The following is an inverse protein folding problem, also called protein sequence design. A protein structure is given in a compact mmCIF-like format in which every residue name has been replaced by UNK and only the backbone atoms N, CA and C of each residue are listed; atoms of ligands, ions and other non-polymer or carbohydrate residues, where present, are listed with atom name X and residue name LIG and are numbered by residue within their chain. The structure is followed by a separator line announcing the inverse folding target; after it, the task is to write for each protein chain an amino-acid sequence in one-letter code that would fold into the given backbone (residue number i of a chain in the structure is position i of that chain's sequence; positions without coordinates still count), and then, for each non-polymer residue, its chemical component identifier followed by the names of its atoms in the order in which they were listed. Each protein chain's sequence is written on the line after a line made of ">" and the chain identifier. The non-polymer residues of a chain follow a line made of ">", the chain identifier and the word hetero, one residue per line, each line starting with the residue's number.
data_IF_312728539666
#
_entry.id   IF_312728539666
#
_cell.length_a   1.000
_cell.length_b   1.000
_cell.length_c   1.000
_cell.angle_alpha   90.00
_cell.angle_beta   90.00
_cell.angle_gamma   90.00
#
_symmetry.space_group_name_H-M   'P 1'
#
loop_
_entity.id
_entity.type
_entity.pdbx_description
1 polymer ?
#
# COMPACT_ATOMS: atom_id res chain seq x y z
N UNK A 1 -10.47 -2.59 18.70
CA UNK A 1 -9.92 -3.02 17.20
C UNK A 1 -10.71 -2.25 16.02
N UNK A 2 -11.72 -2.37 15.64
CA UNK A 2 -12.74 -1.88 14.07
C UNK A 2 -12.17 -0.40 14.41
N UNK A 3 -12.91 0.24 15.34
CA UNK A 3 -12.43 1.60 15.47
C UNK A 3 -11.17 2.23 15.92
N UNK A 4 -10.51 1.75 16.37
CA UNK A 4 -8.83 1.91 16.05
C UNK A 4 -8.30 1.93 14.22
N UNK A 5 -9.03 1.23 13.77
CA UNK A 5 -8.22 1.24 12.64
C UNK A 5 -9.37 1.84 11.64
N UNK A 6 -10.39 2.61 11.96
CA UNK A 6 -10.80 3.35 11.23
C UNK A 6 -12.62 2.66 10.43
N UNK A 7 -12.75 1.36 10.93
CA UNK A 7 -13.80 0.85 10.68
C UNK A 7 -15.06 1.07 11.49
N UNK A 8 -15.62 2.35 10.85
CA UNK A 8 -17.11 2.49 11.64
C UNK A 8 -18.14 2.13 10.93
N UNK A 9 -18.42 1.76 9.52
CA UNK A 9 -19.42 0.92 9.43
C UNK A 9 -19.63 -0.76 9.58
N UNK A 10 -18.66 -0.99 10.66
CA UNK A 10 -18.90 -2.80 10.47
C UNK A 10 -19.45 -2.68 11.93
N UNK A 11 -20.57 -3.68 12.70
CA UNK A 11 -20.67 -4.74 13.96
C UNK A 11 -20.58 -6.24 14.17
N UNK A 12 -19.71 -5.89 15.16
CA UNK A 12 -19.26 -7.75 15.33
C UNK A 12 -19.73 -7.64 16.47
N UNK A 13 -21.53 -8.40 16.85
CA UNK A 13 -22.02 -9.02 17.73
C UNK A 13 -21.85 -10.25 18.29
N UNK A 14 -21.27 -11.27 17.85
CA UNK A 14 -20.67 -12.66 18.23
C UNK A 14 -19.09 -12.72 17.72
N UNK A 15 -19.18 -13.69 18.21
CA UNK A 15 -17.52 -14.43 17.74
C UNK A 15 -17.41 -14.93 16.29
N UNK A 16 -18.92 -16.24 16.01
CA UNK A 16 -18.99 -16.78 15.01
C UNK A 16 -19.06 -16.43 14.12
N UNK A 17 -19.84 -15.13 13.95
CA UNK A 17 -20.17 -14.70 13.09
C UNK A 17 -22.10 -14.73 12.44
N UNK A 18 -22.69 -15.51 13.46
CA UNK A 18 -23.81 -16.48 13.34
C UNK A 18 -24.66 -15.32 13.60
N UNK A 19 -24.75 -14.79 14.56
CA UNK A 19 -25.76 -13.66 15.03
C UNK A 19 -26.16 -12.66 13.56
N UNK A 20 -27.73 -12.27 13.53
CA UNK A 20 -27.89 -11.25 11.97
C UNK A 20 -27.53 -9.90 12.59
N UNK A 21 -27.15 -9.88 13.47
CA UNK A 21 -26.90 -8.33 14.04
C UNK A 21 -24.83 -7.79 13.60
N UNK A 22 -24.31 -8.72 13.54
CA UNK A 22 -22.80 -8.75 12.66
C UNK A 22 -23.32 -8.32 11.16
N UNK A 23 -22.72 -7.18 10.96
CA UNK A 23 -23.22 -6.66 9.64
C UNK A 23 -21.96 -5.99 9.02
N UNK A 24 -21.82 -5.88 8.02
CA UNK A 24 -20.40 -5.32 7.45
C UNK A 24 -20.95 -4.60 6.18
N UNK A 25 -19.44 -3.92 5.44
CA UNK A 25 -19.89 -3.58 4.26
C UNK A 25 -19.06 -4.68 3.18
N UNK A 26 -19.15 -4.38 1.64
CA UNK A 26 -17.67 -5.41 1.36
C UNK A 26 -16.32 -4.71 1.72
N UNK A 27 -16.50 -3.28 1.32
CA UNK A 27 -15.18 -2.34 1.89
C UNK A 27 -14.51 -2.50 3.03
N UNK A 28 -15.59 -2.90 4.35
CA UNK A 28 -15.24 -3.38 5.38
C UNK A 28 -14.68 -4.26 5.51
N UNK A 29 -15.03 -5.53 4.75
CA UNK A 29 -14.49 -6.68 5.31
C UNK A 29 -13.04 -7.12 4.00
N UNK A 30 -13.01 -6.13 2.94
CA UNK A 30 -11.85 -5.58 2.20
C UNK A 30 -10.64 -5.65 3.45
N UNK A 31 -11.03 -4.24 4.23
CA UNK A 31 -10.34 -3.59 5.05
C UNK A 31 -9.60 -4.24 6.30
N UNK A 32 -10.47 -5.33 6.73
CA UNK A 32 -10.39 -5.95 7.62
C UNK A 32 -9.44 -7.11 6.98
N UNK A 33 -9.53 -7.56 5.82
CA UNK A 33 -8.66 -8.77 4.95
C UNK A 33 -7.45 -8.43 4.57
N UNK A 34 -7.26 -6.85 4.20
CA UNK A 34 -6.37 -6.10 4.54
C UNK A 34 -4.77 -6.32 5.11
N UNK A 35 -6.23 -5.98 6.41
CA UNK A 35 -5.17 -6.02 8.10
C UNK A 35 -4.99 -7.18 8.21
N UNK A 36 -5.85 -8.15 8.45
CA UNK A 36 -5.66 -9.82 8.77
C UNK A 36 -3.85 -10.33 7.70
N UNK A 37 -3.63 -9.84 6.19
CA UNK A 37 -3.07 -10.18 5.63
C UNK A 37 -1.34 -9.86 5.88
N UNK A 38 -1.30 -8.17 6.24
CA UNK A 38 0.17 -7.62 7.22
C UNK A 38 0.40 -8.29 8.14
N UNK A 39 -0.52 -9.02 8.68
CA UNK A 39 -0.20 -10.06 10.34
C UNK A 39 0.37 -11.81 9.35
N UNK A 40 1.61 -11.80 10.05
CA UNK A 40 2.02 -13.17 9.33
C UNK A 40 1.85 -14.38 9.75
N UNK A 41 1.15 -14.46 11.54
CA UNK A 41 0.63 -15.55 11.75
C UNK A 41 -0.37 -15.65 11.41
N UNK A 42 -1.78 -14.32 11.13
CA UNK A 42 -2.60 -14.92 10.54
C UNK A 42 -2.92 -15.45 9.17
N UNK A 43 -2.11 -14.03 8.24
CA UNK A 43 -2.09 -14.34 7.09
C UNK A 43 -1.40 -16.31 6.08
N UNK A 44 -0.23 -17.14 7.49
CA UNK A 44 0.22 -17.89 7.82
C UNK A 44 -1.24 -19.05 7.66
N UNK A 45 -1.93 -18.57 8.85
CA UNK A 45 -3.40 -19.86 9.16
C UNK A 45 -4.06 -19.92 8.08
N UNK A 46 -4.35 -18.63 7.32
CA UNK A 46 -5.69 -18.39 6.02
C UNK A 46 -5.23 -19.05 5.23
N UNK A 47 -4.11 -19.45 4.73
CA UNK A 47 -3.34 -19.87 3.50
C UNK A 47 -3.19 -21.58 3.66
N UNK A 48 -3.40 -22.26 5.22
CA UNK A 48 -3.65 -23.68 5.41
C UNK A 48 -4.75 -24.37 4.64
N UNK A 49 -4.66 -25.13 4.02
CA UNK A 49 -5.58 -26.12 3.27
C UNK A 49 -6.29 -27.19 3.60
N UNK A 50 -5.64 -27.33 5.07
CA UNK A 50 -5.93 -28.08 6.05
C UNK A 50 -5.22 -27.85 7.32
N UNK A 51 -6.08 -28.71 8.31
CA UNK A 51 -5.43 -28.71 9.70
C UNK A 51 -5.83 -30.21 10.32
N UNK A 52 -4.98 -30.87 11.01
CA UNK A 52 -4.79 -32.08 11.84
C UNK A 52 -5.53 -31.30 13.60
N UNK A 53 -6.45 -31.85 13.58
CA UNK A 53 -7.06 -31.80 15.09
C UNK A 53 -7.02 -33.34 15.88
N UNK A 54 -6.81 -33.20 17.32
CA UNK A 54 -6.76 -34.24 18.04
C UNK A 54 -8.46 -35.00 17.81
N UNK A 55 -8.40 -36.08 17.89
CA UNK A 55 -9.44 -37.08 17.76
C UNK A 55 -10.38 -36.67 16.80
N UNK A 56 -10.00 -35.56 15.98
CA UNK A 56 -11.22 -35.16 15.06
C UNK A 56 -10.56 -35.39 13.22
N UNK A 57 -9.31 -35.69 13.10
CA UNK A 57 -8.34 -36.11 12.45
C UNK A 57 -8.66 -34.71 11.13
N UNK A 58 -7.92 -35.36 9.94
CA UNK A 58 -8.07 -33.94 9.09
C UNK A 58 -9.15 -33.12 8.83
N UNK A 59 -8.80 -31.52 9.15
CA UNK A 59 -10.16 -30.78 8.43
C UNK A 59 -9.75 -29.61 7.36
N UNK A 60 -10.44 -30.22 6.38
CA UNK A 60 -9.95 -29.22 5.51
C UNK A 60 -10.65 -28.04 5.25
N UNK A 61 -9.98 -27.03 4.80
CA UNK A 61 -10.32 -25.37 4.71
C UNK A 61 -11.16 -25.59 4.01
N UNK A 62 -12.25 -24.88 4.20
CA UNK A 62 -13.60 -24.42 3.56
C UNK A 62 -13.51 -23.35 1.89
N UNK A 63 -12.51 -22.82 2.49
CA UNK A 63 -11.61 -22.21 0.75
C UNK A 63 -11.25 -22.76 -0.04
N UNK A 64 -12.17 -23.73 -0.77
CA UNK A 64 -11.57 -24.78 -1.85
C UNK A 64 -10.75 -24.39 -2.68
N UNK A 65 -10.21 -22.98 -3.17
CA UNK A 65 -9.73 -22.46 -4.28
C UNK A 65 -8.33 -21.98 -3.28
N UNK A 66 -7.78 -22.52 -2.44
CA UNK A 66 -6.62 -22.50 -2.15
C UNK A 66 -5.30 -22.63 -2.63
N UNK A 67 -4.07 -21.69 -3.06
CA UNK A 67 -3.04 -22.33 -4.08
C UNK A 67 -3.39 -21.40 -5.25
N UNK A 68 -2.19 -21.90 -6.36
CA UNK A 68 -2.01 -20.92 -7.86
C UNK A 68 -2.19 -19.64 -7.61
N UNK A 69 -1.58 -18.64 -6.65
CA UNK A 69 -1.93 -17.57 -6.58
C UNK A 69 -2.78 -17.12 -5.38
N UNK A 70 -4.00 -17.99 -4.85
CA UNK A 70 -4.98 -17.44 -3.82
C UNK A 70 -4.38 -18.17 -2.40
N UNK A 71 -4.63 -17.56 -1.78
CA UNK A 71 -3.59 -16.99 0.03
C UNK A 71 -4.62 -16.80 1.13
N UNK A 72 -5.94 -16.88 0.91
CA UNK A 72 -7.27 -16.81 1.47
C UNK A 72 -8.29 -16.07 1.18
N UNK A 73 -8.80 -15.76 1.73
CA UNK A 73 -9.23 -15.46 3.55
C UNK A 73 -10.48 -16.05 3.89
N UNK A 74 -11.99 -16.24 3.53
CA UNK A 74 -12.50 -16.77 4.39
C UNK A 74 -14.16 -17.00 3.31
N UNK A 75 -14.53 -18.20 3.64
CA UNK A 75 -15.97 -18.16 3.23
C UNK A 75 -16.99 -17.89 4.61
N UNK A 76 -18.15 -17.52 3.59
CA UNK A 76 -19.27 -17.85 4.41
C UNK A 76 -20.27 -18.15 3.89
N UNK A 77 -22.21 -18.37 4.76
CA UNK A 77 -22.91 -19.16 4.12
C UNK A 77 -24.04 -19.32 5.08
N UNK A 78 -25.22 -17.80 4.82
CA UNK A 78 -26.10 -18.23 5.67
C UNK A 78 -27.99 -17.99 5.21
N UNK A 79 -29.06 -18.58 5.20
CA UNK A 79 -29.88 -18.21 4.89
C UNK A 79 -30.12 -16.52 4.56
N UNK A 80 -30.12 -15.46 5.52
CA UNK A 80 -30.11 -14.09 5.84
C UNK A 80 -28.75 -13.65 5.08
N UNK A 81 -27.12 -14.24 5.10
CA UNK A 81 -26.69 -13.22 4.03
C UNK A 81 -26.21 -13.92 2.79
N UNK A 82 -26.47 -15.16 2.25
CA UNK A 82 -26.47 -15.83 0.59
C UNK A 82 -25.10 -16.67 1.61
N UNK A 83 -24.19 -16.41 -0.17
CA UNK A 83 -22.62 -16.29 -0.06
C UNK A 83 -21.73 -15.80 -0.04
N UNK A 84 -20.88 -15.22 1.02
CA UNK A 84 -20.18 -14.49 1.24
C UNK A 84 -18.26 -15.00 1.05
N UNK A 85 -17.86 -14.83 0.42
CA UNK A 85 -16.27 -14.96 0.20
C UNK A 85 -15.61 -13.73 0.17
N UNK A 86 -14.34 -13.46 1.06
CA UNK A 86 -13.00 -12.73 1.04
C UNK A 86 -11.94 -13.43 0.67
N UNK A 87 -10.99 -12.60 -0.35
CA UNK A 87 -10.16 -13.77 -1.11
C UNK A 87 -8.94 -12.64 -1.39
N UNK A 88 -7.88 -13.13 -0.83
CA UNK A 88 -6.96 -12.99 -0.97
C UNK A 88 -5.99 -13.62 -2.06
N UNK A 89 -5.32 -12.72 -3.33
CA UNK A 89 -4.62 -13.17 -4.62
C UNK A 89 -2.98 -12.19 -4.05
N UNK A 90 -1.99 -13.08 -4.62
CA UNK A 90 -0.76 -12.91 -4.95
C UNK A 90 -0.81 -12.63 -6.56
N UNK A 91 -0.12 -11.69 -6.71
CA UNK A 91 0.49 -10.90 -8.30
C UNK A 91 1.30 -10.54 -8.34
N UNK A 92 2.40 -11.15 -9.28
CA UNK A 92 3.29 -10.53 -9.10
C UNK A 92 3.36 -9.49 -10.62
N UNK A 93 4.23 -8.00 -10.49
CA UNK A 93 4.43 -7.01 -11.62
C UNK A 93 5.31 -6.74 -11.32
N UNK A 94 6.67 -6.70 -12.68
CA UNK A 94 7.98 -5.92 -12.59
C UNK A 94 8.89 -6.68 -11.38
N UNK A 95 8.60 -7.66 -10.80
CA UNK A 95 9.06 -8.36 -9.88
C UNK A 95 8.94 -8.09 -8.82
N UNK A 96 7.74 -7.54 -8.31
CA UNK A 96 6.96 -6.74 -7.16
C UNK A 96 5.61 -7.77 -6.93
N UNK A 97 5.74 -7.69 -5.93
CA UNK A 97 4.45 -9.29 -4.83
C UNK A 97 3.39 -7.80 -4.97
N UNK A 98 2.20 -7.80 -5.42
CA UNK A 98 1.06 -7.47 -4.64
C UNK A 98 0.16 -8.08 -4.33
N UNK A 99 -0.56 -7.66 -3.37
CA UNK A 99 -1.62 -8.39 -2.79
C UNK A 99 -2.81 -8.23 -3.44
N UNK A 100 -3.84 -8.42 -3.80
CA UNK A 100 -5.36 -8.09 -4.27
C UNK A 100 -6.03 -8.67 -3.31
N UNK A 101 -6.77 -7.91 -2.55
CA UNK A 101 -7.91 -8.63 -1.65
C UNK A 101 -9.55 -8.19 -2.29
N UNK A 102 -10.22 -9.16 -2.45
CA UNK A 102 -11.50 -8.63 -2.73
C UNK A 102 -12.38 -8.92 -2.08
N UNK A 103 -13.53 -8.58 -2.02
CA UNK A 103 -15.26 -9.09 -1.08
C UNK A 103 -16.60 -9.27 -2.17
N UNK A 104 -17.15 -10.06 -1.50
CA UNK A 104 -18.39 -10.48 -2.53
C UNK A 104 -18.96 -10.77 -1.09
N UNK A 105 -20.63 -10.49 -1.00
CA UNK A 105 -21.63 -10.85 -0.15
C UNK A 105 -22.76 -10.94 -1.26
N UNK A 106 -24.03 -11.30 -0.14
CA UNK A 106 -25.47 -11.68 -0.66
C UNK A 106 -25.02 -12.53 -2.14
N UNK A 107 -24.62 -13.35 -2.85
CA UNK A 107 -24.10 -14.29 -3.56
C UNK A 107 -25.43 -15.56 -3.94
N UNK A 108 -25.67 -16.09 -4.34
CA UNK A 108 -27.25 -16.90 -4.18
C UNK A 108 -26.49 -18.67 -3.27
N UNK A 109 -24.90 -18.76 -3.35
CA UNK A 109 -24.42 -19.34 -2.54
C UNK A 109 -22.98 -19.37 -2.06
N UNK A 110 -22.40 -19.84 -1.34
CA UNK A 110 -21.14 -19.82 -1.14
C UNK A 110 -19.85 -19.82 -2.37
N UNK A 111 -20.24 -20.70 -3.43
CA UNK A 111 -19.64 -21.38 -4.54
C UNK A 111 -19.62 -20.31 -5.54
N UNK A 112 -20.51 -19.61 -5.30
CA UNK A 112 -21.00 -18.34 -6.58
C UNK A 112 -20.42 -17.23 -5.80
N UNK A 113 -20.23 -16.97 -4.70
CA UNK A 113 -19.35 -15.97 -4.31
C UNK A 113 -17.77 -16.39 -4.33
N UNK A 114 -17.59 -17.63 -4.49
CA UNK A 114 -15.81 -18.16 -4.72
C UNK A 114 -16.06 -17.77 -6.02
N UNK A 115 -16.41 -17.80 -6.70
CA UNK A 115 -16.04 -17.64 -8.26
C UNK A 115 -15.91 -16.26 -9.02
N UNK A 116 -17.06 -15.01 -8.15
CA UNK A 116 -17.17 -13.88 -8.59
C UNK A 116 -16.08 -13.52 -7.73
N UNK A 117 -15.12 -13.66 -6.50
CA UNK A 117 -14.32 -13.32 -5.79
C UNK A 117 -12.98 -13.42 -6.78
N UNK A 118 -12.98 -14.61 -7.51
CA UNK A 118 -11.94 -15.10 -8.25
C UNK A 118 -11.71 -14.21 -9.09
N UNK A 119 -12.93 -14.24 -9.83
CA UNK A 119 -12.84 -13.90 -11.40
C UNK A 119 -12.81 -12.04 -11.08
N UNK A 120 -13.05 -11.02 -10.47
CA UNK A 120 -12.90 -10.03 -9.76
C UNK A 120 -11.52 -9.85 -9.09
N UNK A 121 -10.47 -10.48 -8.37
CA UNK A 121 -9.41 -10.53 -8.41
C UNK A 121 -8.50 -10.75 -9.70
N UNK A 122 -8.83 -11.65 -10.26
CA UNK A 122 -8.09 -12.24 -11.35
C UNK A 122 -8.41 -10.87 -12.70
N UNK A 123 -9.49 -10.32 -12.97
CA UNK A 123 -9.49 -8.75 -13.54
C UNK A 123 -8.70 -7.74 -12.67
N UNK A 124 -8.68 -7.59 -11.76
CA UNK A 124 -7.97 -6.66 -10.84
C UNK A 124 -6.46 -6.68 -11.44
N UNK A 125 -6.20 -7.91 -11.48
CA UNK A 125 -4.75 -7.73 -12.14
C UNK A 125 -4.27 -7.08 -12.69
N UNK A 126 -4.97 -6.87 -13.85
CA UNK A 126 -4.65 -6.05 -15.41
C UNK A 126 -4.35 -4.39 -14.82
N UNK A 127 -5.37 -4.24 -13.62
CA UNK A 127 -5.29 -2.32 -13.24
C UNK A 127 -3.85 -2.59 -12.59
N UNK A 128 -3.00 -3.30 -12.26
CA UNK A 128 -1.70 -3.24 -11.45
C UNK A 128 -0.96 -2.79 -12.62
N UNK A 129 0.52 -2.06 -12.32
CA UNK A 129 1.31 -1.78 -13.91
C UNK A 129 3.00 -0.91 -13.13
N UNK A 130 3.98 -1.09 -13.61
CA UNK A 130 4.75 -0.12 -13.28
C UNK A 130 4.46 1.09 -13.86
N UNK A 131 4.92 2.32 -13.17
CA UNK A 131 4.73 4.03 -13.71
C UNK A 131 6.15 4.43 -13.03
N UNK A 132 6.06 5.26 -14.21
CA UNK A 132 7.03 6.64 -13.15
C UNK A 132 6.43 7.37 -12.77
N UNK A 133 6.82 7.70 -11.42
CA UNK A 133 6.35 8.98 -10.88
C UNK A 133 6.88 10.37 -10.63
N UNK A 134 8.33 10.29 -10.45
CA UNK A 134 9.15 11.30 -10.76
C UNK A 134 10.32 10.86 -11.65
N UNK A 135 10.64 11.91 -12.95
CA UNK A 135 11.83 11.30 -13.73
C UNK A 135 12.73 12.52 -13.12
N UNK A 136 13.92 11.64 -13.43
CA UNK A 136 15.18 11.65 -12.87
C UNK A 136 15.12 13.54 -13.88
N UNK A 137 15.83 14.16 -12.63
CA UNK A 137 16.06 15.68 -12.97
C UNK A 137 14.39 16.73 -12.87
N UNK A 138 13.71 15.90 -12.71
CA UNK A 138 12.77 16.78 -11.94
C UNK A 138 12.80 17.92 -10.91
N UNK A 139 12.19 19.04 -10.55
CA UNK A 139 12.77 20.09 -9.55
C UNK A 139 11.39 19.02 -8.41
N UNK A 140 12.32 19.07 -7.42
CA UNK A 140 10.95 18.93 -5.84
C UNK A 140 11.16 19.74 -5.46
N UNK A 141 12.13 20.73 -5.03
CA UNK A 141 12.28 21.97 -4.47
C UNK A 141 13.11 23.18 -4.54
N UNK A 142 13.09 23.97 -4.57
CA UNK A 142 13.97 25.13 -4.52
C UNK A 142 14.87 25.86 -3.28
N UNK A 143 16.04 25.90 -3.15
CA UNK A 143 16.65 26.41 -1.38
C UNK A 143 16.95 27.70 -1.99
N UNK A 144 16.67 28.77 -1.37
CA UNK A 144 16.98 30.28 -0.96
C UNK A 144 18.08 29.97 -0.17
N UNK A 145 19.30 31.18 -0.58
CA UNK A 145 20.02 31.43 0.44
C UNK A 145 19.87 33.22 0.55
N UNK A 146 20.06 34.01 1.70
CA UNK A 146 19.85 34.99 1.86
C UNK A 146 21.07 36.21 0.91
N UNK A 147 21.90 35.01 0.75
CA UNK A 147 23.40 35.76 -0.18
C UNK A 147 24.13 35.68 -1.93
N UNK A 148 22.61 34.79 -2.16
CA UNK A 148 22.90 34.87 -3.85
C UNK A 148 22.19 34.17 -4.47
N UNK A 149 22.07 33.77 -5.33
CA UNK A 149 21.22 32.90 -6.21
C UNK A 149 20.74 31.37 -5.76
N UNK A 150 19.35 31.23 -6.17
CA UNK A 150 18.67 29.75 -5.60
C UNK A 150 19.36 28.61 -6.35
N UNK A 151 19.06 27.74 -5.67
CA UNK A 151 19.81 26.24 -5.94
C UNK A 151 18.67 25.29 -6.17
N UNK A 152 18.59 24.21 -7.17
CA UNK A 152 17.27 23.51 -7.25
C UNK A 152 17.50 22.08 -6.65
N UNK A 153 16.46 21.65 -5.37
CA UNK A 153 16.98 20.03 -5.13
C UNK A 153 16.00 19.36 -6.53
N UNK A 154 16.34 18.53 -6.95
CA UNK A 154 16.25 17.91 -8.19
C UNK A 154 16.02 16.63 -8.00
N UNK A 155 15.49 15.29 -8.21
CA UNK A 155 15.32 14.05 -8.31
C UNK A 155 16.36 13.45 -9.09
N UNK A 156 17.07 13.04 -8.79
CA UNK A 156 18.55 12.02 -8.29
C UNK A 156 18.41 10.69 -9.66
N UNK A 157 17.57 10.21 -9.66
CA UNK A 157 17.17 9.31 -10.18
C UNK A 157 15.46 9.52 -10.86
N UNK A 158 15.27 8.85 -11.65
CA UNK A 158 13.79 8.37 -11.88
C UNK A 158 12.93 7.26 -10.98
N UNK A 159 11.96 7.66 -10.47
CA UNK A 159 11.30 6.99 -9.12
C UNK A 159 10.26 6.06 -10.11
N UNK A 160 10.20 4.78 -10.10
CA UNK A 160 9.36 4.19 -10.36
C UNK A 160 9.09 3.06 -9.13
N UNK A 161 7.20 2.69 -9.66
CA UNK A 161 6.51 2.10 -8.37
C UNK A 161 5.57 0.94 -8.98
N UNK A 162 5.56 -0.14 -8.66
CA UNK A 162 4.11 -0.55 -9.49
C UNK A 162 3.32 -0.39 -8.60
N UNK A 163 1.70 0.11 -9.15
CA UNK A 163 0.65 1.03 -8.48
C UNK A 163 -0.47 0.54 -9.06
N UNK A 164 -1.95 0.90 -8.70
CA UNK A 164 -2.86 0.47 -9.14
C UNK A 164 -3.00 1.86 -10.73
N UNK A 165 -3.26 1.79 -11.98
CA UNK A 165 -2.69 2.33 -12.73
C UNK A 165 -3.78 3.57 -12.68
N UNK A 166 -5.69 3.37 -12.34
CA UNK A 166 -6.02 4.39 -12.19
C UNK A 166 -6.03 5.06 -11.38
N UNK A 167 -5.41 4.67 -10.08
CA UNK A 167 -4.88 6.43 -9.24
C UNK A 167 -3.30 6.48 -9.55
N UNK A 168 -3.10 7.81 -9.19
CA UNK A 168 -1.59 8.03 -9.23
C UNK A 168 -1.59 8.66 -7.76
N UNK A 169 -0.62 7.58 -7.16
CA UNK A 169 0.15 8.03 -5.84
C UNK A 169 0.88 9.62 -6.18
N UNK A 170 0.36 10.19 -4.55
CA UNK A 170 0.71 11.53 -4.46
C UNK A 170 2.57 11.43 -4.02
N UNK A 171 3.74 11.64 -4.45
CA UNK A 171 5.15 11.20 -4.30
C UNK A 171 5.45 12.64 -2.60
N UNK A 172 5.25 12.05 -1.79
CA UNK A 172 6.09 12.80 -0.53
C UNK A 172 7.33 12.95 -0.76
N UNK A 173 8.08 14.21 -0.60
CA UNK A 173 9.29 14.84 -0.53
C UNK A 173 9.74 14.93 1.32
N UNK A 174 10.93 14.66 1.42
CA UNK A 174 11.85 14.89 2.77
C UNK A 174 12.98 15.85 2.44
N UNK A 175 13.09 17.06 3.13
CA UNK A 175 14.18 17.75 2.63
C UNK A 175 15.06 17.93 3.59
N UNK A 176 16.47 17.95 3.60
CA UNK A 176 17.31 18.70 4.58
C UNK A 176 17.96 19.84 4.41
N UNK A 177 17.92 20.67 5.64
CA UNK A 177 18.49 22.24 6.02
C UNK A 177 19.74 22.13 5.06
N UNK A 178 20.00 23.15 3.83
CA UNK A 178 21.13 23.05 3.42
C UNK A 178 22.09 24.41 4.15
N UNK A 179 23.42 24.26 4.30
CA UNK A 179 24.64 25.43 4.16
C UNK A 179 25.62 25.44 2.81
N UNK A 180 26.14 26.55 3.18
CA UNK A 180 27.01 27.15 1.80
C UNK A 180 27.86 26.13 2.00
N UNK A 181 28.42 25.56 0.90
CA UNK A 181 29.26 25.02 0.55
C UNK A 181 29.47 23.87 -0.11
N UNK A 182 28.11 23.46 -0.11
CA UNK A 182 27.61 22.11 -0.92
C UNK A 182 27.62 21.93 -2.19
N UNK A 183 28.02 21.15 -3.02
CA UNK A 183 28.37 21.24 -4.24
C UNK A 183 26.79 20.52 -5.47
N UNK A 184 26.89 20.49 -6.17
CA UNK A 184 26.21 19.61 -7.14
C UNK A 184 26.17 18.45 -7.12
N UNK A 185 25.29 17.57 -7.40
CA UNK A 185 25.10 16.46 -6.93
C UNK A 185 24.92 15.95 -5.72
N UNK A 186 25.30 16.69 -4.81
CA UNK A 186 24.96 16.54 -3.21
C UNK A 186 23.56 15.94 -2.73
N UNK A 187 23.34 14.90 -2.23
CA UNK A 187 21.96 14.65 -1.81
C UNK A 187 21.86 15.59 -0.56
N UNK A 188 20.36 16.13 -0.20
CA UNK A 188 19.97 16.86 0.26
C UNK A 188 18.47 16.33 0.93
N UNK A 189 18.14 15.16 0.11
CA UNK A 189 16.88 14.91 1.05
C UNK A 189 16.68 13.44 0.09
N UNK A 190 14.83 13.11 0.10
CA UNK A 190 14.37 12.57 -0.61
C UNK A 190 13.06 12.09 -1.40
N UNK A 191 13.04 11.27 -1.69
CA UNK A 191 11.36 11.68 -2.65
C UNK A 191 10.27 10.55 -2.39
N UNK A 192 9.90 10.15 -2.12
CA UNK A 192 9.17 8.72 -1.77
C UNK A 192 7.50 8.35 -1.48
N UNK A 193 7.10 7.35 -2.15
CA UNK A 193 5.71 6.98 -2.66
C UNK A 193 4.83 6.12 -1.35
N UNK A 194 3.92 5.69 -1.36
CA UNK A 194 3.44 5.00 -0.25
C UNK A 194 3.61 3.67 -0.34
N UNK A 195 4.16 3.49 -1.52
CA UNK A 195 4.25 1.92 -1.43
C UNK A 195 5.94 1.01 -1.32
N UNK A 196 6.48 2.01 -0.83
CA UNK A 196 8.04 2.68 -0.32
C UNK A 196 8.84 2.46 -1.39
N UNK A 197 8.56 3.01 -2.42
CA UNK A 197 9.93 3.20 -3.35
C UNK A 197 10.29 4.62 -3.27
N UNK A 198 11.85 4.70 -3.03
CA UNK A 198 12.26 6.16 -2.80
C UNK A 198 13.29 6.20 -3.66
N UNK A 199 13.59 7.39 -4.14
CA UNK A 199 15.10 8.21 -4.78
C UNK A 199 15.74 9.25 -4.35
N UNK A 200 16.57 9.49 -4.11
CA UNK A 200 17.60 10.67 -3.59
C UNK A 200 17.54 11.95 -4.36
N UNK A 201 16.97 13.19 -3.70
CA UNK A 201 17.22 14.43 -4.04
C UNK A 201 18.58 15.22 -3.70
N UNK A 202 19.05 15.26 -4.74
CA UNK A 202 20.10 15.81 -5.46
C UNK A 202 20.62 17.23 -5.27
N UNK A 203 21.36 18.56 -5.38
CA UNK A 203 21.44 19.45 -6.11
C UNK A 203 21.60 19.74 -6.93
N UNK A 204 20.85 20.86 -7.98
CA UNK A 204 21.72 20.83 -9.35
C UNK A 204 22.59 21.98 -9.60
N UNK A 205 23.02 22.47 -8.52
CA UNK A 205 24.46 23.72 -8.12
C UNK A 205 24.99 23.60 -6.96
N UNK A 206 25.93 24.35 -7.30
CA UNK A 206 26.79 24.80 -5.91
C UNK A 206 25.90 26.26 -5.29
N UNK A 207 25.60 25.57 -3.64
CA UNK A 207 25.33 26.63 -2.79
C UNK A 207 26.66 27.25 -2.97
N UNK A 208 26.57 28.53 -3.17
CA UNK A 208 28.37 29.52 -3.22
C UNK A 208 28.09 29.92 -1.60
N UNK A 209 29.66 30.27 -1.25
CA UNK A 209 29.98 30.98 0.07
C UNK A 209 29.69 32.25 0.35
N UNK A 210 28.85 32.56 1.68
CA UNK A 210 28.64 34.16 1.55
C UNK A 210 29.97 34.84 1.34
N UNK A 211 29.29 36.00 0.37
CA UNK A 211 30.54 36.98 0.25
C UNK A 211 31.29 37.84 1.31
N UNK A 212 32.42 38.02 1.36
CA UNK A 212 33.13 38.71 2.58
C UNK A 212 32.27 40.11 3.26
N UNK A 213 31.45 40.66 1.87
CA UNK A 213 30.79 42.19 2.28
C UNK A 213 29.33 41.24 3.25
N UNK A 214 28.49 40.16 2.80
CA UNK A 214 27.45 39.79 3.21
C UNK A 214 27.99 39.35 4.70
N UNK A 215 28.92 38.79 4.73
CA UNK A 215 29.97 38.44 6.05
C UNK A 215 29.45 39.43 7.15
N UNK A 216 30.33 40.60 6.52
CA UNK A 216 30.84 42.09 7.56
C UNK A 216 29.06 42.77 8.00
N UNK A 217 28.16 42.76 6.83
CA UNK A 217 26.97 43.66 6.49
C UNK A 217 26.34 43.19 7.02
N UNK A 218 25.67 42.07 6.12
CA UNK A 218 24.28 41.27 6.04
C UNK A 218 23.53 41.12 7.26
N UNK A 219 23.88 41.30 8.40
CA UNK A 219 22.90 41.43 9.89
C UNK A 219 22.19 42.96 10.05
N UNK A 220 22.67 43.73 9.24
CA UNK A 220 22.01 45.15 9.36
C UNK A 220 21.07 45.37 7.90
N UNK A 221 20.15 44.46 7.33
CA UNK A 221 19.56 44.21 6.68
C UNK A 221 18.40 42.82 6.33
#
# INVERSE_FOLDING_TARGET
>A
FLQNEGITTMTVSDASGFSPKTVATAADLVRVGELLMRDSLLSGIVSQKSITIPGLGEVPSTNIILGNDVVGIKTGNTDEAGGCFVIAVKHEVAGQAVLIVAAVMGAEDVRTAIAQAQRIALDARSGFGEREIVTKGATVAEYRVPWGEPVHAVAGSSLRTVSWLPARPEPEAHLDSITAGKTNGQTVGTVSVPSGASVDVVLDGRVVSPPLAWRLYGRYT
#
